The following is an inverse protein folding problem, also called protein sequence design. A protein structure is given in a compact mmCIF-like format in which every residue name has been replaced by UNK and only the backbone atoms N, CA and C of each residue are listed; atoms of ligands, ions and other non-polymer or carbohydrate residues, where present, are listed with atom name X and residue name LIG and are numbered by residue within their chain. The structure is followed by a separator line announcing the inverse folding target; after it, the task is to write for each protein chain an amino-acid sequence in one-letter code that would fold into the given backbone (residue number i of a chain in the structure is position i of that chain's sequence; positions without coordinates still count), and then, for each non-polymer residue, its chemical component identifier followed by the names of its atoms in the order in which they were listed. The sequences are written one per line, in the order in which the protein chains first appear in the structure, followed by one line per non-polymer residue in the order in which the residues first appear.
data_IF_849172564079
#
_entry.id   IF_849172564079
#
_cell.length_a   1.000
_cell.length_b   1.000
_cell.length_c   1.000
_cell.angle_alpha   90.00
_cell.angle_beta   90.00
_cell.angle_gamma   90.00
#
_symmetry.space_group_name_H-M   'P 1'
#
loop_
_entity.id
_entity.type
_entity.pdbx_description
1 polymer ?
#
# COMPACT_ATOMS: atom_id res chain seq x y z
N UNK A 1 -6.67 -20.24 -0.83
CA UNK A 1 -7.41 -18.99 -0.61
C UNK A 1 -7.93 -18.35 -2.25
N UNK A 2 -7.53 -18.90 -3.06
CA UNK A 2 -7.07 -18.33 -4.30
C UNK A 2 -8.88 -18.12 -4.46
N UNK A 3 -9.77 -18.94 -4.43
CA UNK A 3 -10.82 -18.66 -5.13
C UNK A 3 -11.56 -17.98 -4.12
N UNK A 4 -11.42 -17.55 -3.24
CA UNK A 4 -12.12 -16.47 -1.82
C UNK A 4 -11.67 -14.80 -2.62
N UNK A 5 -10.38 -15.04 -2.80
CA UNK A 5 -9.87 -13.34 -3.61
C UNK A 5 -10.27 -13.51 -4.82
N UNK A 6 -10.90 -14.46 -5.97
CA UNK A 6 -11.78 -14.47 -7.09
C UNK A 6 -12.92 -13.35 -6.92
N UNK A 7 -13.61 -14.43 -6.04
CA UNK A 7 -15.19 -13.87 -4.96
C UNK A 7 -14.89 -12.45 -4.50
N UNK A 8 -13.85 -12.21 -3.71
CA UNK A 8 -14.10 -11.11 -3.61
C UNK A 8 -13.83 -9.84 -4.71
N UNK A 9 -12.98 -10.44 -5.58
CA UNK A 9 -13.11 -9.34 -6.41
C UNK A 9 -14.02 -9.13 -7.32
N UNK A 10 -14.89 -10.42 -7.72
CA UNK A 10 -16.06 -10.33 -8.60
C UNK A 10 -17.28 -9.53 -7.43
N UNK A 11 -17.07 -9.60 -6.29
CA UNK A 11 -17.82 -9.35 -5.58
C UNK A 11 -17.95 -7.38 -5.64
N UNK A 12 -16.92 -7.25 -5.62
CA UNK A 12 -16.24 -5.89 -5.48
C UNK A 12 -16.51 -5.10 -6.79
N UNK A 13 -16.50 -5.56 -7.57
CA UNK A 13 -17.17 -5.27 -9.51
C UNK A 13 -18.51 -5.47 -9.32
N UNK A 14 -19.31 -6.39 -8.76
CA UNK A 14 -20.28 -6.53 -8.92
C UNK A 14 -21.34 -5.17 -7.91
N UNK A 15 -20.32 -4.88 -6.90
CA UNK A 15 -21.24 -3.53 -5.94
C UNK A 15 -20.24 -2.02 -6.57
N UNK A 16 -20.10 -1.83 -7.91
CA UNK A 16 -19.32 -0.83 -8.94
C UNK A 16 -18.64 -0.09 -7.66
N UNK A 17 -17.86 -0.90 -6.85
CA UNK A 17 -16.22 -0.64 -6.53
C UNK A 17 -14.57 -1.09 -7.18
N UNK A 18 -14.17 0.08 -7.53
CA UNK A 18 -12.54 0.04 -8.07
C UNK A 18 -12.23 -0.36 -6.84
N UNK A 19 -11.03 -1.84 -7.22
CA UNK A 19 -10.14 -2.72 -6.96
C UNK A 19 -8.97 -2.54 -7.45
N UNK A 20 -7.81 -1.91 -7.14
CA UNK A 20 -6.79 -1.44 -7.82
C UNK A 20 -5.72 -2.46 -7.18
N UNK A 21 -5.07 -3.62 -7.86
CA UNK A 21 -4.16 -4.40 -7.76
C UNK A 21 -3.04 -3.88 -8.39
N UNK A 22 -1.53 -4.49 -7.81
CA UNK A 22 -0.09 -4.23 -8.33
C UNK A 22 -0.25 -5.02 -9.93
N UNK A 23 0.18 -3.73 -10.76
CA UNK A 23 0.58 -4.27 -11.86
C UNK A 23 2.24 -4.76 -12.41
N UNK A 24 2.87 -4.34 -11.42
CA UNK A 24 4.27 -4.47 -11.58
C UNK A 24 4.70 -4.27 -10.30
N UNK A 25 6.10 -5.25 -9.79
CA UNK A 25 6.34 -5.46 -8.72
C UNK A 25 8.24 -5.27 -8.92
N UNK A 26 8.80 -4.67 -7.53
CA UNK A 26 10.46 -4.97 -7.46
C UNK A 26 10.66 -5.67 -7.00
N UNK A 27 11.34 -6.60 -7.70
CA UNK A 27 12.06 -8.28 -7.10
C UNK A 27 13.26 -8.32 -6.72
N UNK A 28 13.74 -8.88 -5.99
CA UNK A 28 15.37 -9.52 -5.69
C UNK A 28 15.29 -10.82 -5.44
N UNK A 29 16.44 -11.55 -5.42
CA UNK A 29 16.62 -12.93 -5.03
C UNK A 29 16.59 -13.19 -3.65
N UNK A 30 16.66 -12.44 -2.86
CA UNK A 30 16.20 -12.47 -1.16
C UNK A 30 15.64 -11.30 -0.90
N UNK A 31 15.72 -11.20 0.42
CA UNK A 31 16.22 -9.68 1.33
C UNK A 31 17.18 -9.65 1.77
N UNK A 32 17.90 -8.97 1.55
CA UNK A 32 19.64 -7.98 1.92
C UNK A 32 19.88 -8.56 3.04
N UNK A 33 21.01 -9.03 3.49
CA UNK A 33 21.38 -9.12 4.86
C UNK A 33 22.65 -8.84 4.78
N UNK A 34 23.36 -8.28 5.34
CA UNK A 34 22.67 -6.97 6.25
C UNK A 34 21.63 -6.47 5.62
N UNK A 35 21.07 -5.43 6.12
CA UNK A 35 19.59 -4.59 5.65
C UNK A 35 19.85 -3.22 4.20
N UNK A 36 21.50 -3.26 4.49
CA UNK A 36 21.95 -2.02 3.90
C UNK A 36 23.04 -2.79 2.66
N UNK A 37 23.12 -4.11 2.66
CA UNK A 37 23.99 -4.65 1.63
C UNK A 37 23.07 -4.09 0.08
N UNK A 38 24.27 -4.16 -0.65
CA UNK A 38 23.64 -3.66 -2.17
C UNK A 38 23.32 -5.60 -2.67
N UNK A 39 21.73 -5.15 -3.45
CA UNK A 39 21.38 -6.07 -4.37
C UNK A 39 20.67 -6.13 -5.40
N UNK A 40 21.42 -7.12 -6.37
CA UNK A 40 20.35 -6.65 -7.36
C UNK A 40 18.65 -6.31 -7.91
N UNK A 41 17.94 -5.53 -8.50
CA UNK A 41 16.90 -5.66 -7.99
C UNK A 41 16.64 -5.07 -9.40
N UNK A 42 15.05 -5.85 -9.99
CA UNK A 42 14.20 -5.58 -11.42
C UNK A 42 12.85 -5.56 -11.21
N UNK A 43 12.67 -5.15 -12.24
CA UNK A 43 10.94 -4.13 -12.12
C UNK A 43 10.38 -5.72 -12.95
N UNK A 44 9.52 -6.08 -12.67
CA UNK A 44 8.52 -7.14 -13.66
C UNK A 44 7.38 -6.81 -13.56
N UNK A 45 6.57 -7.66 -14.25
CA UNK A 45 4.92 -7.27 -14.43
C UNK A 45 4.65 -8.31 -13.45
N UNK A 46 3.42 -8.26 -12.51
CA UNK A 46 3.00 -8.39 -10.90
C UNK A 46 2.54 -10.15 -11.48
N UNK A 47 2.41 -10.46 -12.78
CA UNK A 47 2.08 -12.11 -13.23
C UNK A 47 3.23 -13.09 -13.32
N UNK A 48 4.57 -11.85 -13.60
CA UNK A 48 5.50 -12.52 -14.32
C UNK A 48 6.80 -12.77 -13.15
N UNK A 49 6.40 -12.59 -12.01
CA UNK A 49 7.63 -12.81 -10.54
C UNK A 49 8.37 -13.97 -10.80
N UNK A 50 9.60 -14.31 -10.95
CA UNK A 50 10.38 -15.68 -10.92
C UNK A 50 9.97 -16.42 -9.84
N UNK A 51 10.27 -17.58 -10.03
CA UNK A 51 9.67 -18.80 -9.08
C UNK A 51 11.64 -18.32 -7.31
N UNK A 52 12.51 -18.06 -8.46
CA UNK A 52 13.60 -17.77 -7.35
C UNK A 52 13.70 -16.12 -7.30
N UNK A 53 12.61 -15.25 -7.45
CA UNK A 53 12.52 -14.35 -6.63
C UNK A 53 11.39 -13.70 -5.24
N UNK A 54 11.85 -12.43 -4.58
CA UNK A 54 10.83 -12.25 -4.26
C UNK A 54 10.00 -10.37 -4.20
N UNK A 55 8.70 -10.20 -4.61
CA UNK A 55 8.31 -9.11 -4.46
C UNK A 55 8.66 -8.06 -3.21
N UNK A 56 9.67 -7.32 -3.18
CA UNK A 56 9.86 -6.41 -1.80
C UNK A 56 8.95 -4.86 -1.62
N UNK A 57 8.78 -4.55 -3.31
CA UNK A 57 8.69 -3.13 -3.21
C UNK A 57 7.38 -3.29 -5.00
N UNK A 58 6.24 -2.13 -4.53
CA UNK A 58 5.69 -1.99 -5.80
C UNK A 58 6.08 -1.65 -6.87
N UNK A 59 6.28 -1.89 -8.39
CA UNK A 59 6.79 -1.21 -9.47
C UNK A 59 6.15 0.12 -9.47
N UNK A 60 7.12 0.72 -10.84
CA UNK A 60 7.05 2.18 -10.81
C UNK A 60 5.70 2.07 -11.45
N UNK A 61 4.61 1.56 -12.21
CA UNK A 61 3.39 1.91 -13.14
C UNK A 61 2.50 1.66 -11.90
N UNK A 62 2.65 0.34 -10.81
CA UNK A 62 1.52 0.46 -9.75
C UNK A 62 1.57 1.77 -8.99
N UNK A 63 3.26 2.35 -8.94
CA UNK A 63 3.11 3.17 -7.71
C UNK A 63 2.68 4.48 -8.50
N UNK A 64 2.60 4.69 -9.84
CA UNK A 64 1.95 5.75 -10.47
C UNK A 64 0.30 5.72 -10.33
N UNK A 65 -0.21 4.89 -10.58
CA UNK A 65 -1.28 4.10 -10.88
C UNK A 65 -2.32 4.17 -9.15
N UNK A 66 -1.47 4.28 -8.32
CA UNK A 66 -2.14 4.42 -6.74
C UNK A 66 -1.95 6.00 -6.52
N UNK A 67 -0.70 6.65 -6.95
CA UNK A 67 -0.93 8.11 -6.85
C UNK A 67 -1.76 8.79 -7.51
N UNK A 68 -2.31 8.14 -8.68
CA UNK A 68 -3.11 9.01 -9.35
C UNK A 68 -4.68 8.81 -9.16
N UNK A 69 -4.85 7.54 -8.08
CA UNK A 69 -5.84 6.95 -7.44
C UNK A 69 -6.27 8.06 -6.41
N UNK A 70 -4.82 8.44 -5.04
CA UNK A 70 -4.95 9.27 -3.97
C UNK A 70 -5.33 10.70 -4.52
N UNK A 71 -4.79 11.45 -5.48
CA UNK A 71 -4.94 12.38 -6.16
C UNK A 71 -6.11 12.86 -6.44
N UNK A 72 -7.02 11.88 -6.82
CA UNK A 72 -8.66 11.79 -7.02
C UNK A 72 -9.70 11.94 -5.31
N UNK A 73 -8.70 11.60 -4.48
CA UNK A 73 -9.78 10.78 -3.09
C UNK A 73 -9.87 12.68 -2.38
N UNK A 74 -10.71 12.60 -1.64
CA UNK A 74 -11.16 13.48 -0.57
C UNK A 74 -10.79 13.08 0.73
N UNK A 75 -10.78 11.70 0.83
CA UNK A 75 -10.13 10.95 2.09
C UNK A 75 -9.34 9.35 1.69
N UNK A 76 -8.21 9.40 2.59
CA UNK A 76 -7.68 8.14 2.06
C UNK A 76 -6.73 7.92 3.13
N UNK A 77 -7.32 6.13 3.72
CA UNK A 77 -7.04 5.83 4.73
C UNK A 77 -5.71 4.79 3.96
N UNK A 78 -4.14 4.65 4.47
CA UNK A 78 -2.85 4.06 4.16
C UNK A 78 -2.82 3.30 5.49
N UNK A 79 -3.29 2.17 5.40
CA UNK A 79 -2.90 0.99 6.06
C UNK A 79 -1.49 -0.08 5.48
N UNK A 80 -0.59 -0.04 5.89
CA UNK A 80 0.98 -0.50 5.37
C UNK A 80 1.89 0.28 4.32
N UNK A 81 3.28 -0.20 4.41
CA UNK A 81 3.70 0.52 3.43
C UNK A 81 4.09 0.02 2.38
N UNK A 82 3.97 0.26 1.39
CA UNK A 82 4.15 -0.57 -0.12
C UNK A 82 5.37 -1.68 -0.40
N UNK A 83 6.10 -1.51 0.09
CA UNK A 83 7.32 -2.05 0.01
C UNK A 83 7.74 -2.13 1.27
N UNK A 84 9.24 -2.61 1.08
CA UNK A 84 10.20 -2.83 2.89
C UNK A 84 11.16 -1.10 2.49
N UNK A 85 10.31 -0.55 3.50
CA UNK A 85 10.88 0.79 3.01
C UNK A 85 11.91 1.15 4.24
N UNK A 86 12.38 0.68 4.70
CA UNK A 86 13.71 0.45 5.58
C UNK A 86 14.80 0.39 4.89
N UNK A 87 14.69 -0.24 3.56
CA UNK A 87 15.72 -0.33 2.44
C UNK A 87 15.57 0.65 1.60
N UNK A 88 16.60 1.54 0.97
CA UNK A 88 16.43 2.38 -0.24
C UNK A 88 15.80 2.35 -1.50
N UNK A 89 15.98 0.93 -1.88
CA UNK A 89 15.82 0.26 -3.08
C UNK A 89 14.78 -0.46 -2.99
N UNK A 90 13.49 -0.72 -2.01
CA UNK A 90 12.33 -0.83 -1.53
C UNK A 90 11.35 0.36 -1.06
N UNK A 91 11.54 1.34 -1.18
CA UNK A 91 11.05 2.17 -0.35
C UNK A 91 10.35 3.22 -1.81
N UNK A 92 11.41 2.80 -2.71
CA UNK A 92 10.16 3.74 -4.02
C UNK A 92 8.69 3.95 -4.03
N UNK A 93 8.30 2.96 -3.77
CA UNK A 93 6.59 2.80 -3.92
C UNK A 93 6.16 3.63 -2.93
N UNK A 94 6.34 3.26 -1.09
CA UNK A 94 6.02 4.06 0.21
C UNK A 94 6.36 5.31 -0.16
N UNK A 95 7.54 6.12 -0.77
CA UNK A 95 7.74 7.29 -0.82
C UNK A 95 6.61 8.28 -2.14
N UNK A 96 6.32 7.50 -3.17
CA UNK A 96 5.36 7.71 -4.11
C UNK A 96 3.98 8.01 -3.55
N UNK A 97 3.37 6.81 -2.63
CA UNK A 97 2.26 7.28 -2.01
C UNK A 97 2.26 8.14 -1.37
N UNK A 98 3.47 8.31 -0.39
CA UNK A 98 3.71 9.53 0.77
C UNK A 98 3.36 10.72 0.05
N UNK A 99 4.14 11.00 -1.13
CA UNK A 99 4.55 11.65 -1.78
C UNK A 99 3.15 12.84 -2.22
N UNK A 100 1.83 11.68 -2.43
CA UNK A 100 0.93 12.02 -3.37
C UNK A 100 -0.35 12.31 -2.07
N UNK A 101 0.29 11.33 -0.95
CA UNK A 101 -1.12 11.81 0.06
C UNK A 101 -0.11 13.24 0.71
N UNK A 102 0.94 13.45 0.53
CA UNK A 102 1.32 14.79 1.21
C UNK A 102 0.64 16.09 -0.09
N UNK A 103 0.51 15.81 -1.04
CA UNK A 103 0.07 16.72 -2.09
C UNK A 103 -1.66 16.66 -2.20
N UNK A 104 -2.55 16.21 -1.59
CA UNK A 104 -3.76 16.14 -1.66
C UNK A 104 -4.58 17.43 -0.99
N UNK A 105 -5.67 18.07 -1.44
CA UNK A 105 -6.47 18.69 -0.51
C UNK A 105 -7.41 17.61 0.16
N UNK A 106 -7.02 17.12 1.06
CA UNK A 106 -8.26 16.07 1.53
C UNK A 106 -7.97 15.63 3.44
N UNK A 107 -8.33 14.57 3.69
CA UNK A 107 -8.29 13.87 4.70
C UNK A 107 -7.37 12.94 4.25
N UNK A 108 -5.58 12.77 5.30
CA UNK A 108 -5.00 11.93 5.21
C UNK A 108 -4.53 10.83 6.67
N UNK A 109 -5.43 9.77 6.46
CA UNK A 109 -5.49 9.03 7.55
C UNK A 109 -4.35 7.93 7.64
N UNK A 110 -3.11 7.82 8.45
CA UNK A 110 -1.96 6.59 8.52
C UNK A 110 -2.26 5.24 9.68
N UNK A 111 -2.56 4.23 9.40
CA UNK A 111 -2.97 3.32 10.25
C UNK A 111 -1.94 2.26 10.31
N UNK A 112 -1.20 1.66 11.12
CA UNK A 112 -0.66 0.93 12.05
C UNK A 112 0.87 1.58 12.29
N UNK A 113 1.26 0.69 12.95
CA UNK A 113 2.94 0.86 13.60
C UNK A 113 3.81 0.84 12.12
N UNK A 114 3.70 0.01 11.08
CA UNK A 114 4.91 0.22 10.11
C UNK A 114 4.30 1.55 9.06
N UNK A 115 3.65 1.58 8.80
CA UNK A 115 3.15 3.08 7.80
C UNK A 115 3.34 4.33 8.72
N UNK A 116 3.17 4.44 10.21
CA UNK A 116 3.35 5.40 10.97
C UNK A 116 5.07 5.50 11.09
N UNK A 117 6.00 4.33 11.08
CA UNK A 117 6.91 4.34 11.03
C UNK A 117 7.17 5.00 9.99
N UNK A 118 7.00 4.41 8.50
CA UNK A 118 7.47 4.66 7.54
C UNK A 118 7.44 6.46 7.21
N UNK A 119 6.09 7.46 7.74
CA UNK A 119 6.10 8.28 7.52
C UNK A 119 6.70 9.34 8.07
N UNK A 120 7.49 8.64 9.19
CA UNK A 120 8.30 9.58 10.14
C UNK A 120 9.72 9.43 9.65
N UNK A 121 9.63 8.52 9.24
CA UNK A 121 11.43 7.89 8.88
C UNK A 121 11.77 8.74 7.70
N UNK A 122 10.35 8.96 6.55
CA UNK A 122 10.80 9.48 5.05
C UNK A 122 10.56 10.76 5.06
N UNK A 123 10.24 11.62 6.51
CA UNK A 123 9.41 13.26 6.57
C UNK A 123 8.37 13.55 5.89
N UNK A 124 7.18 12.52 6.47
CA UNK A 124 5.73 13.05 5.64
C UNK A 124 4.94 13.24 6.59
N UNK A 125 5.15 13.00 8.01
CA UNK A 125 4.31 12.71 8.92
C UNK A 125 3.92 13.95 9.34
N UNK A 126 4.08 15.37 9.34
CA UNK A 126 3.66 16.67 9.38
C UNK A 126 2.58 17.26 7.88
N UNK A 127 2.74 15.98 7.08
CA UNK A 127 2.15 16.37 6.11
C UNK A 127 0.54 15.64 5.98
N UNK A 128 0.27 14.61 6.93
CA UNK A 128 -0.66 13.56 7.05
C UNK A 128 -1.38 14.16 8.58
N UNK A 129 -3.18 14.39 7.76
CA UNK A 129 -4.11 14.76 9.15
C UNK A 129 -3.85 13.94 10.61
N UNK A 130 -3.92 12.93 10.40
CA UNK A 130 -3.78 11.80 11.47
C UNK A 130 -2.95 10.76 11.42
N UNK A 131 -2.59 10.45 11.94
CA UNK A 131 -1.35 8.96 11.95
C UNK A 131 -2.04 8.16 13.68
N UNK A 132 -2.06 7.29 13.36
CA UNK A 132 -2.63 6.24 13.97
C UNK A 132 -2.02 4.80 14.19
N UNK A 133 -1.20 4.43 15.33
CA UNK A 133 -0.11 2.97 15.16
C UNK A 133 -1.19 1.71 15.55
N UNK A 134 -2.51 2.16 15.76
CA UNK A 134 -3.56 1.02 15.60
C UNK A 134 -4.07 0.84 14.60
N UNK A 135 -3.30 -0.18 13.41
CA UNK A 135 -4.16 0.10 12.09
C UNK A 135 -5.22 -0.78 12.09
N UNK A 136 -5.63 -2.06 13.02
CA UNK A 136 -6.99 -2.33 13.01
C UNK A 136 -8.01 -1.63 13.87
N UNK A 137 -7.78 -0.50 14.71
CA UNK A 137 -8.91 0.40 14.89
C UNK A 137 -9.52 1.24 13.75
N UNK A 138 -8.54 1.88 12.74
CA UNK A 138 -8.49 2.58 11.68
C UNK A 138 -9.82 1.74 10.70
N UNK A 139 -9.98 0.55 10.40
CA UNK A 139 -10.74 -0.33 9.82
C UNK A 139 -12.06 -0.82 10.17
N UNK A 140 -12.39 -0.44 11.60
CA UNK A 140 -13.53 -0.84 12.10
C UNK A 140 -14.51 -0.36 11.56
N UNK A 141 -15.51 -1.35 11.07
CA UNK A 141 -17.05 -0.73 10.64
C UNK A 141 -17.51 1.08 11.51
N UNK A 142 -17.18 1.05 12.68
CA UNK A 142 -18.03 2.02 12.93
C UNK A 142 -17.35 3.74 12.31
N UNK A 143 -15.80 3.69 12.12
CA UNK A 143 -14.83 4.46 11.70
C UNK A 143 -14.99 4.84 10.27
N UNK A 144 -14.94 3.36 9.59
CA UNK A 144 -15.45 3.67 7.62
C UNK A 144 -17.02 4.30 7.52
N UNK A 145 -17.78 3.86 8.48
CA UNK A 145 -18.91 4.62 8.00
C UNK A 145 -19.13 5.78 8.14
N UNK A 146 -18.59 6.67 9.17
CA UNK A 146 -18.04 8.20 9.81
C UNK A 146 -17.36 8.75 8.43
N UNK A 147 -16.12 7.59 7.85
CA UNK A 147 -15.75 8.55 7.23
C UNK A 147 -16.27 8.56 5.34
N UNK A 148 -17.40 7.53 5.04
CA UNK A 148 -18.05 7.53 4.37
C UNK A 148 -19.06 8.80 4.00
N UNK A 149 -19.61 10.03 5.23
CA UNK A 149 -20.64 11.34 5.30
C UNK A 149 -18.85 12.10 4.35
N UNK A 150 -17.99 11.81 4.45
CA UNK A 150 -17.14 12.88 3.91
C UNK A 150 -16.66 12.81 2.53
N UNK A 151 -17.07 12.26 1.83
CA UNK A 151 -16.73 12.03 0.24
C UNK A 151 -16.44 10.67 -0.59
N UNK A 152 -15.42 10.66 -1.35
CA UNK A 152 -14.77 9.57 -2.31
C UNK A 152 -13.42 9.10 -0.81
N UNK A 153 -14.00 7.86 -0.39
CA UNK A 153 -12.50 7.22 0.55
C UNK A 153 -11.67 6.18 -0.35
N UNK A 154 -10.37 6.57 -0.23
CA UNK A 154 -9.91 5.54 -1.14
C UNK A 154 -8.90 4.95 0.22
N UNK A 155 -8.95 3.72 -0.08
CA UNK A 155 -8.37 2.93 1.16
C UNK A 155 -7.09 2.10 0.44
N UNK A 156 -5.76 1.90 1.52
CA UNK A 156 -4.62 1.46 0.79
C UNK A 156 -4.90 0.79 1.58
N UNK A 157 -4.39 -0.21 1.49
CA UNK A 157 -3.85 -1.87 2.72
C UNK A 157 -3.35 -2.78 1.98
N UNK A 158 -1.89 -2.40 2.62
CA UNK A 158 -0.85 -3.38 2.44
C UNK A 158 -0.75 -4.38 3.94
N UNK A 159 -1.90 -5.57 3.10
CA UNK A 159 -1.53 -6.22 4.01
C UNK A 159 0.07 -7.15 4.28
N UNK A 160 0.89 -6.99 4.93
CA UNK A 160 1.68 -8.22 5.28
C UNK A 160 0.77 -9.06 6.38
N UNK A 161 0.52 -10.45 5.63
CA UNK A 161 0.26 -11.36 6.18
C UNK A 161 1.11 -12.69 6.08
N UNK A 162 1.82 -12.59 6.95
CA UNK A 162 2.38 -14.09 7.34
C UNK A 162 3.97 -14.00 7.98
N UNK A 163 4.18 -15.09 8.64
CA UNK A 163 5.95 -15.06 9.42
C UNK A 163 6.98 -14.22 8.60
N UNK A 164 7.32 -14.02 8.92
CA UNK A 164 8.80 -13.45 9.08
C UNK A 164 9.62 -13.62 7.84
N UNK A 165 9.47 -14.29 7.23
CA UNK A 165 10.31 -14.93 6.03
C UNK A 165 10.11 -15.37 4.48
N UNK A 166 8.28 -14.78 4.37
CA UNK A 166 8.24 -15.05 2.57
C UNK A 166 7.01 -15.15 2.34
N UNK A 167 6.86 -13.38 2.02
CA UNK A 167 5.93 -12.66 2.04
C UNK A 167 6.02 -11.84 0.75
N UNK A 168 5.46 -12.01 -0.70
CA UNK A 168 4.88 -10.78 -1.26
C UNK A 168 4.10 -10.03 -0.72
N UNK A 169 4.32 -8.64 -0.42
CA UNK A 169 3.15 -7.83 0.18
C UNK A 169 2.01 -7.53 -0.89
N UNK A 170 0.66 -7.92 -0.71
CA UNK A 170 -0.27 -7.55 -1.77
C UNK A 170 -0.90 -6.18 -1.33
N UNK A 171 -0.34 -5.03 -1.93
CA UNK A 171 -1.14 -4.17 -1.76
C UNK A 171 -2.56 -3.74 -2.07
N UNK A 172 -3.75 -3.62 -1.74
CA UNK A 172 -4.99 -3.15 -2.36
C UNK A 172 -5.31 -1.68 -2.19
N UNK A 173 -5.55 -1.42 -3.11
CA UNK A 173 -6.40 0.23 -2.65
C UNK A 173 -7.73 0.01 -3.48
N UNK A 174 -8.97 0.32 -2.92
CA UNK A 174 -10.10 0.41 -3.04
C UNK A 174 -10.74 1.61 -2.69
N UNK A 175 -11.83 1.89 -3.80
CA UNK A 175 -12.52 2.74 -3.44
C UNK A 175 -13.82 2.44 -3.20
N UNK A 176 -14.07 3.46 -2.28
CA UNK A 176 -15.48 3.11 -1.21
C UNK A 176 -16.51 4.31 -1.15
N UNK A 177 -16.83 4.79 -2.51
CA UNK A 177 -17.59 5.79 -3.08
C UNK A 177 -19.00 5.42 -2.39
#
# INVERSE_FOLDING_TARGET
KLDYCKEMMAKAESMGKKLLLPIDTTVAAGFPNPIDAEIEVEVVDADKIPADKEGLDIGTKTAELYADAVKSAKTVVWNGPMGCFEMPNFAKGTIAVAKALAEIDGTTIIGGGDSAAAVNQLGFADKMSHISTGGGAVLREENVHYLKRNGKIFFIDAKSGAPRFNQSRICFARNLG
#
